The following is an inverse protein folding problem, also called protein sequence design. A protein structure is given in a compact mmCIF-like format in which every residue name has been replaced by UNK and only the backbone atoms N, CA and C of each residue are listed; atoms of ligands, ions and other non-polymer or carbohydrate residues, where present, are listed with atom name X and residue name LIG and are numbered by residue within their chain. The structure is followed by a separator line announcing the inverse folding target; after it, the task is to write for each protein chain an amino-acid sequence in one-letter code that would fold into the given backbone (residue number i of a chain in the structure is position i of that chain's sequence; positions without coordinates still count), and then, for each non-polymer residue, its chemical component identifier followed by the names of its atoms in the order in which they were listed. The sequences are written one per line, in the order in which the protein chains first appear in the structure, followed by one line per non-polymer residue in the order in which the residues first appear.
data_IF_137793469971
#
_entry.id   IF_137793469971
#
_cell.length_a   1.000
_cell.length_b   1.000
_cell.length_c   1.000
_cell.angle_alpha   90.00
_cell.angle_beta   90.00
_cell.angle_gamma   90.00
#
_symmetry.space_group_name_H-M   'P 1'
#
loop_
_entity.id
_entity.type
_entity.pdbx_description
1 polymer ?
#
# COMPACT_ATOMS: atom_id res chain seq x y z
N UNK A 1 -8.51 20.40 10.83
CA UNK A 1 -7.65 19.83 9.75
C UNK A 1 -6.79 18.64 9.80
N UNK A 2 -7.24 17.46 10.10
CA UNK A 2 -6.88 16.30 9.64
C UNK A 2 -6.70 15.67 8.57
N UNK A 3 -5.87 16.61 7.66
CA UNK A 3 -5.61 15.54 6.57
C UNK A 3 -5.24 14.10 7.06
N UNK A 4 -5.29 13.01 6.60
CA UNK A 4 -4.15 12.07 7.14
C UNK A 4 -3.48 12.21 6.38
N UNK A 5 -2.74 12.73 6.55
CA UNK A 5 -1.06 12.20 5.59
C UNK A 5 -0.23 11.34 6.10
N UNK A 6 -0.22 10.13 5.54
CA UNK A 6 0.43 8.82 6.17
C UNK A 6 0.38 7.75 5.13
N UNK A 7 1.28 6.84 6.25
CA UNK A 7 1.25 5.33 5.55
C UNK A 7 0.37 4.56 6.15
N UNK A 8 -1.01 4.40 5.49
CA UNK A 8 -1.90 3.48 6.00
C UNK A 8 -0.94 1.93 6.06
N UNK A 9 -0.89 1.28 7.11
CA UNK A 9 -0.46 0.12 7.07
C UNK A 9 -2.08 -1.25 7.93
N UNK A 10 -2.02 -2.39 7.10
CA UNK A 10 -3.03 -3.29 7.56
C UNK A 10 -2.29 -4.23 7.51
N UNK A 11 -2.78 -5.10 8.69
CA UNK A 11 -1.89 -7.06 8.90
C UNK A 11 -3.09 -7.53 8.92
N UNK A 12 -2.64 -8.68 8.91
CA UNK A 12 -3.47 -9.81 8.84
C UNK A 12 -3.63 -10.52 10.65
N UNK A 13 -4.52 -11.25 10.72
CA UNK A 13 -4.93 -11.48 12.36
C UNK A 13 -3.94 -12.10 13.29
N UNK A 14 -2.93 -12.94 12.15
CA UNK A 14 -1.28 -13.04 12.72
C UNK A 14 -0.18 -12.12 12.73
N UNK A 15 -0.84 -10.86 13.15
CA UNK A 15 0.38 -9.62 13.00
C UNK A 15 1.23 -9.43 11.97
N UNK A 16 0.95 -9.79 10.76
CA UNK A 16 1.76 -10.01 9.97
C UNK A 16 1.65 -8.57 9.02
N UNK A 17 2.49 -8.28 8.04
CA UNK A 17 2.06 -6.87 7.32
C UNK A 17 1.22 -7.56 5.96
N UNK A 18 -0.17 -6.66 5.98
CA UNK A 18 -0.84 -7.06 4.74
C UNK A 18 -0.58 -6.40 3.22
N UNK A 19 -0.75 -4.72 3.73
CA UNK A 19 -0.57 -4.10 2.79
C UNK A 19 -0.02 -2.65 3.23
N UNK A 20 0.87 -2.30 2.69
CA UNK A 20 1.04 -0.52 3.43
C UNK A 20 0.61 0.01 2.05
N UNK A 21 -0.20 1.47 2.16
CA UNK A 21 -0.83 2.28 1.07
C UNK A 21 -0.19 3.73 1.73
N UNK A 22 0.24 4.89 0.95
CA UNK A 22 0.89 5.81 1.53
C UNK A 22 -0.71 6.84 1.15
N UNK A 23 -1.11 7.81 2.04
CA UNK A 23 -2.00 8.88 1.92
C UNK A 23 -1.47 10.06 1.92
N UNK A 24 -2.00 11.01 0.95
CA UNK A 24 -1.43 12.50 0.49
C UNK A 24 -3.30 13.43 0.83
N UNK A 25 -2.78 14.09 1.78
CA UNK A 25 -4.74 14.75 2.15
C UNK A 25 -5.40 13.98 1.38
N UNK A 26 -5.96 12.98 2.38
CA UNK A 26 -6.91 11.65 2.21
C UNK A 26 -6.94 11.36 0.95
N UNK A 27 -6.15 10.90 0.01
CA UNK A 27 -6.16 10.43 -1.23
C UNK A 27 -4.49 9.69 -1.51
N UNK A 28 -4.92 8.13 -1.59
CA UNK A 28 -3.57 7.37 -2.20
C UNK A 28 -2.51 7.82 -2.93
N UNK A 29 -1.26 8.02 -2.70
CA UNK A 29 -0.18 8.52 -3.30
C UNK A 29 1.11 8.42 -3.02
N UNK A 30 2.14 7.72 -3.94
CA UNK A 30 3.32 7.02 -4.00
C UNK A 30 3.15 5.35 -4.16
N UNK A 31 4.24 4.87 -3.62
CA UNK A 31 3.81 3.30 -3.79
C UNK A 31 3.81 2.95 -2.64
N UNK A 32 2.19 2.18 -3.50
CA UNK A 32 1.69 0.79 -2.26
C UNK A 32 2.56 -0.37 -2.17
N UNK A 33 2.39 -1.37 -1.67
CA UNK A 33 3.18 -2.68 -1.36
C UNK A 33 2.38 -3.68 -0.08
N UNK A 34 2.05 -4.35 -1.16
CA UNK A 34 1.17 -5.94 -0.79
C UNK A 34 1.78 -7.46 -0.65
N UNK A 35 1.85 -7.88 0.53
CA UNK A 35 2.16 -8.89 1.45
C UNK A 35 1.35 -10.21 1.25
N UNK A 36 1.45 -11.38 1.22
CA UNK A 36 0.98 -12.25 1.86
C UNK A 36 0.93 -12.58 3.54
N UNK A 37 0.45 -13.54 3.89
CA UNK A 37 0.52 -14.00 5.24
C UNK A 37 1.77 -14.63 5.67
N UNK A 38 2.94 -14.86 4.62
CA UNK A 38 4.16 -15.44 5.73
C UNK A 38 5.00 -14.23 5.47
N UNK A 39 4.64 -12.66 4.71
CA UNK A 39 5.27 -11.64 4.71
C UNK A 39 6.37 -11.35 3.37
N UNK A 40 6.16 -12.07 2.23
CA UNK A 40 6.40 -11.86 1.37
C UNK A 40 5.57 -10.99 0.41
N UNK A 41 6.27 -10.22 -0.10
CA UNK A 41 6.05 -9.33 -1.13
C UNK A 41 5.46 -9.75 -2.71
N UNK A 42 3.85 -9.94 -2.30
CA UNK A 42 3.29 -10.25 -3.52
C UNK A 42 2.76 -9.52 -4.53
N UNK A 43 3.38 -7.92 -4.79
CA UNK A 43 2.78 -6.82 -5.65
C UNK A 43 2.72 -5.30 -5.17
N UNK A 44 3.28 -4.99 -5.82
CA UNK A 44 3.39 -2.96 -5.78
C UNK A 44 2.95 -2.29 -6.46
N UNK A 45 1.73 -1.56 -6.26
CA UNK A 45 1.28 -0.91 -7.27
C UNK A 45 1.82 1.13 -6.67
N UNK A 46 1.84 2.00 -7.59
CA UNK A 46 1.91 3.32 -7.52
C UNK A 46 0.71 3.95 -7.69
N UNK A 47 0.74 5.14 -6.98
CA UNK A 47 -0.49 5.71 -6.64
C UNK A 47 -0.60 7.37 -7.17
N UNK A 48 -1.14 7.85 -7.77
CA UNK A 48 -0.89 9.29 -8.51
C UNK A 48 -2.21 9.97 -7.82
N UNK A 49 -2.37 10.74 -7.24
CA UNK A 49 -3.76 11.83 -6.90
C UNK A 49 -4.50 10.63 -7.18
N UNK A 50 -4.31 9.47 -6.37
CA UNK A 50 -5.91 8.72 -5.83
C UNK A 50 -6.22 7.63 -7.10
N UNK A 51 -5.12 7.78 -8.23
CA UNK A 51 -5.42 6.75 -9.63
C UNK A 51 -3.78 5.92 -9.61
N UNK A 52 -4.21 4.75 -10.05
CA UNK A 52 -3.21 3.33 -10.39
C UNK A 52 -2.59 3.96 -11.20
N UNK A 53 -1.29 4.49 -11.41
CA UNK A 53 -0.25 4.66 -12.50
C UNK A 53 0.87 3.24 -12.91
N UNK A 54 0.94 2.55 -11.85
CA UNK A 54 1.73 1.29 -11.90
C UNK A 54 1.44 0.27 -10.85
N UNK A 55 1.16 -1.06 -11.91
CA UNK A 55 0.65 -2.11 -11.27
C UNK A 55 1.63 -3.58 -11.31
N UNK A 56 2.38 -3.80 -10.71
CA UNK A 56 3.62 -4.75 -10.74
C UNK A 56 3.24 -5.84 -9.74
N UNK A 57 3.10 -7.22 -10.25
CA UNK A 57 3.08 -8.37 -9.36
C UNK A 57 4.48 -8.79 -9.40
N UNK A 58 4.80 -9.33 -7.79
CA UNK A 58 6.03 -9.68 -7.89
C UNK A 58 6.76 -10.77 -7.90
N UNK A 59 6.13 -11.43 -9.18
CA UNK A 59 6.82 -12.88 -9.85
C UNK A 59 6.81 -12.53 -11.48
N UNK A 60 6.47 -10.76 -12.08
CA UNK A 60 6.22 -10.98 -13.64
C UNK A 60 7.69 -10.55 -14.02
#
# INVERSE_FOLDING_TARGET
NNQQDGNVKTYYANGQLRYIMPYLKGVPHGNASMYDDLGNLVRTAVFKDGEVVEDTPAGS
#
